data_IF_416042445743
#
_entry.id   IF_416042445743
#
_cell.length_a   1.000
_cell.length_b   1.000
_cell.length_c   1.000
_cell.angle_alpha   90.00
_cell.angle_beta   90.00
_cell.angle_gamma   90.00
#
_symmetry.space_group_name_H-M   'P 1'
#
loop_
_entity.id
_entity.type
_entity.pdbx_description
1 polymer ?
#
# COMPACT_ATOMS: atom_id res chain seq x y z
N UNK A 1 0.25 -9.79 4.09
CA UNK A 1 0.17 -11.43 4.90
C UNK A 1 -1.26 -12.32 4.36
N UNK A 2 -2.36 -11.19 4.01
CA UNK A 2 -4.12 -12.00 3.77
C UNK A 2 -3.53 -12.37 2.03
N UNK A 3 -3.00 -11.48 1.65
CA UNK A 3 -2.92 -11.42 -0.16
C UNK A 3 -2.31 -12.86 -0.68
N UNK A 4 -1.29 -13.15 0.11
CA UNK A 4 -0.34 -14.06 0.11
C UNK A 4 -0.51 -15.61 0.19
N UNK A 5 -1.72 -15.83 1.34
CA UNK A 5 -2.64 -16.40 1.85
C UNK A 5 -3.89 -17.09 0.73
N UNK A 6 -4.65 -15.76 0.30
CA UNK A 6 -5.02 -15.87 -0.65
C UNK A 6 -4.58 -17.02 -1.81
N UNK A 7 -3.50 -16.30 -2.44
CA UNK A 7 -2.89 -16.70 -3.38
C UNK A 7 -2.72 -18.09 -2.99
N UNK A 8 -1.93 -18.42 -1.89
CA UNK A 8 -1.88 -19.52 -1.53
C UNK A 8 -2.52 -20.98 -2.16
N UNK A 9 -3.98 -20.44 -1.43
CA UNK A 9 -5.32 -20.94 -1.78
C UNK A 9 -5.62 -21.22 -3.16
N UNK A 10 -5.71 -20.37 -3.86
CA UNK A 10 -5.75 -20.27 -5.32
C UNK A 10 -4.94 -20.82 -6.26
N UNK A 11 -3.66 -20.82 -6.09
CA UNK A 11 -2.88 -21.80 -6.49
C UNK A 11 -3.17 -23.35 -6.41
N UNK A 12 -3.43 -23.48 -5.05
CA UNK A 12 -3.76 -24.93 -4.62
C UNK A 12 -5.40 -25.41 -4.97
N UNK A 13 -6.12 -25.01 -5.28
CA UNK A 13 -7.30 -24.85 -5.72
C UNK A 13 -6.93 -25.53 -6.98
N UNK A 14 -7.93 -26.74 -7.37
CA UNK A 14 -8.54 -27.28 -8.67
C UNK A 14 -9.17 -26.25 -9.29
N UNK A 15 -9.51 -26.59 -10.72
CA UNK A 15 -10.66 -26.14 -11.66
C UNK A 15 -12.14 -26.05 -11.13
N UNK A 16 -12.43 -27.24 -10.34
CA UNK A 16 -13.51 -27.42 -9.95
C UNK A 16 -13.81 -26.83 -8.92
N UNK A 17 -13.03 -26.49 -7.63
CA UNK A 17 -13.08 -25.78 -6.66
C UNK A 17 -13.13 -24.46 -6.88
N UNK A 18 -12.44 -23.33 -7.70
CA UNK A 18 -12.43 -22.61 -8.49
C UNK A 18 -13.58 -22.31 -8.94
N UNK A 19 -14.90 -22.89 -9.78
CA UNK A 19 -15.47 -22.72 -10.62
C UNK A 19 -17.07 -22.98 -9.51
N UNK A 20 -16.96 -23.47 -7.90
CA UNK A 20 -17.53 -23.39 -6.90
C UNK A 20 -17.43 -21.86 -6.38
N UNK A 21 -16.26 -21.56 -6.39
CA UNK A 21 -16.46 -20.51 -6.06
C UNK A 21 -16.71 -19.11 -6.37
N UNK A 22 -16.75 -19.32 -7.98
CA UNK A 22 -16.73 -18.49 -9.13
C UNK A 22 -18.52 -19.00 -8.68
N UNK A 23 -19.08 -19.70 -9.01
CA UNK A 23 -20.78 -19.20 -8.68
C UNK A 23 -21.48 -19.43 -7.33
N UNK A 24 -20.65 -19.20 -6.07
CA UNK A 24 -21.41 -18.76 -5.37
C UNK A 24 -20.79 -16.66 -4.92
N UNK A 25 -19.54 -16.38 -5.71
CA UNK A 25 -19.28 -15.21 -5.70
C UNK A 25 -19.99 -14.17 -6.75
N UNK A 26 -19.47 -14.68 -7.69
CA UNK A 26 -20.50 -13.61 -9.06
C UNK A 26 -21.61 -13.34 -8.81
N UNK A 27 -22.42 -13.58 -8.34
CA UNK A 27 -23.75 -13.09 -8.08
C UNK A 27 -23.54 -11.97 -7.05
N UNK A 28 -22.62 -11.71 -6.38
CA UNK A 28 -22.51 -10.79 -5.33
C UNK A 28 -21.48 -9.51 -6.05
N UNK A 29 -20.85 -9.64 -6.86
CA UNK A 29 -20.16 -8.64 -7.30
C UNK A 29 -20.66 -8.20 -8.68
N UNK A 30 -20.34 -6.60 -8.94
CA UNK A 30 -20.97 -6.15 -10.16
C UNK A 30 -19.34 -6.09 -10.56
N UNK A 31 -19.11 -6.69 -12.13
CA UNK A 31 -18.41 -6.55 -12.73
C UNK A 31 -18.65 -6.78 -14.17
N UNK A 32 -18.12 -5.97 -15.36
CA UNK A 32 -17.74 -6.19 -16.73
C UNK A 32 -17.38 -7.52 -17.22
N UNK A 33 -16.21 -8.31 -16.54
CA UNK A 33 -16.01 -9.54 -17.01
C UNK A 33 -17.16 -10.82 -16.70
N UNK A 34 -16.48 -11.53 -17.71
CA UNK A 34 -17.57 -12.56 -18.15
C UNK A 34 -17.02 -14.03 -17.22
N UNK A 35 -17.83 -14.79 -16.47
CA UNK A 35 -17.23 -16.28 -15.92
C UNK A 35 -16.10 -16.38 -16.57
N UNK A 36 -16.38 -16.89 -17.94
CA UNK A 36 -15.21 -17.52 -18.28
C UNK A 36 -13.56 -16.29 -18.49
N UNK A 37 -14.11 -15.58 -18.35
CA UNK A 37 -13.02 -14.42 -18.54
C UNK A 37 -12.49 -14.20 -17.08
N UNK A 38 -13.37 -14.49 -16.08
CA UNK A 38 -12.55 -14.90 -14.78
C UNK A 38 -12.31 -15.67 -14.33
N UNK A 39 -12.49 -16.90 -14.56
CA UNK A 39 -11.74 -18.49 -14.55
C UNK A 39 -10.43 -18.50 -15.55
N UNK A 40 -10.49 -17.65 -16.96
CA UNK A 40 -8.95 -17.94 -17.81
C UNK A 40 -8.10 -17.31 -16.46
N UNK A 41 -8.56 -15.62 -15.72
CA UNK A 41 -7.64 -14.73 -15.17
C UNK A 41 -7.01 -15.84 -13.91
N UNK A 42 -7.82 -16.50 -13.42
CA UNK A 42 -7.83 -17.63 -11.86
C UNK A 42 -6.65 -19.14 -12.40
N UNK A 43 -6.92 -19.67 -13.57
CA UNK A 43 -6.45 -20.19 -13.99
C UNK A 43 -4.32 -19.79 -14.54
N UNK A 44 -4.84 -18.68 -14.94
CA UNK A 44 -3.28 -17.91 -15.48
C UNK A 44 -2.78 -17.05 -13.78
N UNK A 45 -3.72 -16.76 -12.37
CA UNK A 45 -3.02 -16.78 -11.59
C UNK A 45 -2.30 -17.82 -10.97
N UNK A 46 -2.07 -18.79 -11.28
CA UNK A 46 -1.22 -20.02 -10.81
C UNK A 46 -0.08 -19.90 -10.74
N UNK A 47 0.94 -19.02 -12.16
CA UNK A 47 1.73 -19.12 -12.55
C UNK A 47 2.16 -17.78 -12.18
N UNK A 48 1.70 -16.54 -11.45
CA UNK A 48 1.72 -15.09 -10.54
C UNK A 48 2.68 -15.67 -9.59
N UNK A 49 3.69 -14.85 -9.00
CA UNK A 49 3.79 -14.33 -7.87
C UNK A 49 3.51 -13.12 -7.46
N UNK A 50 3.50 -13.43 -6.20
CA UNK A 50 4.06 -11.66 -5.31
C UNK A 50 5.33 -11.81 -5.02
N UNK A 51 5.99 -10.21 -5.62
CA UNK A 51 7.51 -10.55 -5.10
C UNK A 51 7.48 -9.23 -4.20
N UNK A 52 7.56 -8.30 -4.18
CA UNK A 52 7.69 -7.38 -3.53
C UNK A 52 6.62 -6.86 -3.31
N UNK A 53 5.95 -5.84 -1.58
CA UNK A 53 5.04 -5.30 -1.34
C UNK A 53 5.50 -3.95 -0.72
N UNK A 54 4.95 -3.03 -1.28
CA UNK A 54 5.66 -2.07 -0.86
C UNK A 54 4.25 -0.55 -0.72
N UNK A 55 4.50 0.37 0.06
CA UNK A 55 3.46 1.19 0.59
C UNK A 55 3.85 2.43 -0.16
N UNK A 56 2.55 3.03 -0.94
CA UNK A 56 3.10 4.41 -1.18
C UNK A 56 2.30 5.70 -0.91
N UNK A 57 2.77 6.89 -0.66
CA UNK A 57 4.35 7.11 -0.91
C UNK A 57 5.01 6.97 -0.03
N UNK A 58 6.64 6.98 -0.77
CA UNK A 58 7.69 6.49 -0.45
C UNK A 58 8.24 7.28 0.86
N UNK A 59 8.66 8.02 0.19
CA UNK A 59 9.10 9.39 1.19
C UNK A 59 7.92 10.36 1.59
N UNK A 60 7.40 10.25 2.99
CA UNK A 60 6.50 10.74 3.40
C UNK A 60 6.65 11.40 5.04
N UNK A 61 5.65 12.41 5.34
CA UNK A 61 5.06 12.64 6.70
C UNK A 61 4.03 13.04 7.05
N UNK A 62 3.78 13.12 8.34
CA UNK A 62 2.49 13.77 8.90
C UNK A 62 2.25 14.74 9.13
N UNK A 63 1.09 15.78 9.06
CA UNK A 63 0.99 16.30 9.91
C UNK A 63 -0.59 16.71 9.91
N UNK A 64 -0.87 18.05 10.96
CA UNK A 64 -2.67 17.50 11.22
C UNK A 64 -2.53 19.56 10.47
N UNK A 65 -3.54 19.30 9.55
CA UNK A 65 -3.72 20.85 8.86
C UNK A 65 -5.07 21.39 8.56
N UNK A 66 -5.48 22.11 9.30
CA UNK A 66 -6.77 22.57 9.26
C UNK A 66 -7.09 23.38 7.71
N UNK A 67 -8.59 22.94 7.12
CA UNK A 67 -9.66 22.32 7.32
C UNK A 67 -9.61 20.54 7.68
N UNK A 68 -8.51 19.96 6.81
CA UNK A 68 -8.11 18.79 6.60
C UNK A 68 -7.90 17.55 7.56
N UNK A 69 -7.37 17.86 8.54
CA UNK A 69 -7.17 16.74 9.64
C UNK A 69 -5.91 16.47 9.84
N UNK A 70 -5.73 14.79 10.46
CA UNK A 70 -4.04 14.81 10.59
C UNK A 70 -4.24 13.71 8.80
N UNK A 71 -3.13 14.30 8.04
CA UNK A 71 -3.12 13.87 6.97
C UNK A 71 -1.66 12.98 6.42
N UNK A 72 -1.30 12.12 5.66
CA UNK A 72 0.19 12.02 4.72
C UNK A 72 0.27 12.87 3.64
N UNK A 73 1.54 13.18 3.59
CA UNK A 73 1.71 14.07 2.87
C UNK A 73 3.25 13.51 2.22
N UNK A 74 3.21 13.41 1.29
CA UNK A 74 4.35 13.04 -0.04
C UNK A 74 5.19 14.24 0.09
N UNK A 75 6.77 13.86 0.48
CA UNK A 75 7.61 14.85 0.62
C UNK A 75 9.11 14.06 -1.09
N UNK A 76 8.38 14.50 -2.16
CA UNK A 76 7.51 15.29 -2.78
C UNK A 76 6.79 14.51 -3.64
N UNK A 77 5.33 14.78 -4.17
CA UNK A 77 4.61 13.41 -5.12
C UNK A 77 5.25 13.50 -6.29
N UNK A 78 5.93 14.43 -7.12
CA UNK A 78 6.37 14.42 -7.87
C UNK A 78 8.04 13.16 -7.70
N UNK A 79 8.51 13.05 -6.93
CA UNK A 79 9.66 12.45 -6.57
C UNK A 79 9.77 11.11 -6.24
N UNK A 80 8.07 11.12 -5.34
CA UNK A 80 7.25 10.16 -5.15
C UNK A 80 7.38 9.01 -6.13
N UNK A 81 6.54 9.92 -7.54
CA UNK A 81 6.10 9.45 -8.57
C UNK A 81 7.29 8.37 -9.56
N UNK A 82 8.68 9.06 -9.62
CA UNK A 82 9.44 8.64 -10.47
C UNK A 82 9.99 7.60 -9.52
N UNK A 83 9.98 7.50 -8.40
CA UNK A 83 10.39 5.97 -8.00
C UNK A 83 9.42 5.03 -8.33
N UNK A 84 8.15 5.13 -7.84
CA UNK A 84 6.80 4.34 -8.07
C UNK A 84 7.44 3.44 -9.88
N UNK A 85 7.95 4.67 -10.86
CA UNK A 85 7.83 4.51 -12.03
C UNK A 85 9.41 3.29 -11.99
N UNK A 86 10.61 3.56 -11.04
CA UNK A 86 11.70 3.02 -11.36
C UNK A 86 11.23 1.52 -10.92
N UNK A 87 10.38 1.56 -9.35
CA UNK A 87 9.98 0.47 -8.62
C UNK A 87 9.26 -0.73 -9.28
N UNK A 88 8.43 0.01 -10.25
CA UNK A 88 7.24 -0.63 -11.00
C UNK A 88 7.80 -1.31 -12.72
N UNK A 89 8.66 -0.50 -13.05
CA UNK A 89 8.75 -0.54 -14.60
C UNK A 89 10.23 -0.88 -14.94
N UNK A 90 10.41 -0.46 -13.75
CA UNK A 90 12.61 -0.22 -14.28
C UNK A 90 12.56 1.05 -14.89
N UNK A 91 11.91 1.92 -15.16
CA UNK A 91 12.05 3.00 -15.87
C UNK A 91 12.92 3.55 -14.81
N UNK A 92 13.87 4.04 -15.02
CA UNK A 92 15.61 5.16 -14.07
C UNK A 92 15.46 6.69 -14.13
N UNK A 93 14.84 6.51 -15.33
CA UNK A 93 15.01 8.32 -16.78
C UNK A 93 13.24 8.72 -16.13
N UNK A 94 12.85 7.85 -15.95
CA UNK A 94 10.65 8.80 -15.94
C UNK A 94 11.21 10.07 -15.31
N UNK A 95 10.29 10.85 -16.04
CA UNK A 95 10.19 12.41 -15.30
C UNK A 95 8.33 12.54 -15.55
N UNK A 96 8.17 13.19 -14.18
CA UNK A 96 6.80 13.17 -14.27
C UNK A 96 5.93 14.80 -15.33
N UNK A 97 5.18 14.50 -15.71
CA UNK A 97 4.08 15.07 -16.56
C UNK A 97 3.84 16.71 -15.88
N UNK A 98 3.57 17.56 -16.68
CA UNK A 98 2.86 18.99 -16.19
C UNK A 98 2.24 18.97 -14.95
N UNK A 99 0.77 18.00 -15.25
CA UNK A 99 -0.21 17.63 -14.06
C UNK A 99 0.50 17.01 -12.88
N UNK A 100 1.47 16.25 -13.09
CA UNK A 100 1.87 15.77 -11.39
C UNK A 100 3.10 16.88 -10.94
N UNK A 101 3.50 17.10 -11.57
CA UNK A 101 4.40 18.84 -11.19
C UNK A 101 3.64 19.99 -11.11
N UNK A 102 2.74 20.39 -11.27
CA UNK A 102 1.53 20.93 -11.13
C UNK A 102 0.82 20.15 -9.46
N UNK A 103 0.69 19.64 -9.29
CA UNK A 103 0.11 19.03 -8.37
C UNK A 103 1.11 18.65 -6.88
N UNK A 104 1.97 18.52 -7.31
CA UNK A 104 3.39 18.65 -6.59
C UNK A 104 3.13 19.62 -5.74
N UNK A 105 3.82 20.95 -6.93
CA UNK A 105 3.76 22.44 -6.10
C UNK A 105 2.72 22.64 -5.61
N UNK A 106 1.42 22.06 -5.70
CA UNK A 106 0.36 22.81 -4.66
C UNK A 106 0.53 22.47 -3.90
N UNK A 107 0.91 20.83 -3.70
CA UNK A 107 1.17 20.44 -2.02
C UNK A 107 1.75 20.90 -1.30
N UNK A 108 3.24 20.88 -1.77
CA UNK A 108 4.23 21.68 -1.04
C UNK A 108 3.74 23.62 -0.94
N UNK A 109 3.49 24.12 -1.45
CA UNK A 109 2.49 25.18 -1.33
C UNK A 109 1.42 25.65 -0.09
N UNK A 110 0.36 24.22 0.15
CA UNK A 110 -0.40 24.30 1.19
C UNK A 110 0.17 23.74 2.84
N UNK A 111 1.34 22.78 2.21
CA UNK A 111 1.76 22.03 3.96
C UNK A 111 3.37 22.68 4.19
N UNK A 112 3.73 23.46 3.06
CA UNK A 112 5.19 23.52 2.88
C UNK A 112 5.99 22.35 3.52
N UNK A 113 5.90 21.32 2.70
CA UNK A 113 6.84 19.67 3.50
C UNK A 113 7.34 20.00 1.74
N UNK A 114 8.49 19.89 1.62
CA UNK A 114 9.14 19.11 0.54
C UNK A 114 10.31 17.90 0.96
N UNK A 115 10.72 17.53 0.16
CA UNK A 115 12.01 16.08 0.28
C UNK A 115 12.56 16.29 1.76
N UNK A 116 13.22 16.93 2.42
CA UNK A 116 13.59 17.49 3.13
C UNK A 116 12.90 17.06 4.71
N UNK A 117 11.63 17.00 4.62
CA UNK A 117 9.99 16.83 5.53
C UNK A 117 10.28 15.59 5.38
N UNK A 118 10.62 14.63 4.88
CA UNK A 118 10.70 13.28 5.01
C UNK A 118 10.95 12.53 6.10
N UNK A 119 10.22 11.54 6.75
CA UNK A 119 10.61 10.78 7.89
C UNK A 119 10.49 9.52 7.79
N UNK A 120 12.04 8.76 8.28
CA UNK A 120 11.53 7.01 8.18
C UNK A 120 10.92 6.93 8.76
N UNK A 121 9.80 6.01 8.65
CA UNK A 121 9.05 5.07 9.54
C UNK A 121 9.80 3.87 9.54
N UNK A 122 10.69 3.34 9.42
CA UNK A 122 10.91 2.17 8.86
C UNK A 122 11.62 1.96 10.44
N UNK A 123 12.11 2.80 11.35
CA UNK A 123 13.05 2.78 12.54
C UNK A 123 12.21 3.32 13.96
N UNK A 124 10.77 3.46 13.55
CA UNK A 124 9.85 3.76 14.68
C UNK A 124 9.72 2.46 15.32
N UNK A 125 9.74 2.30 16.76
CA UNK A 125 9.79 1.47 17.43
C UNK A 125 8.43 1.59 18.04
N UNK A 126 7.25 1.99 17.04
CA UNK A 126 5.95 1.63 17.47
C UNK A 126 5.15 0.92 16.56
N UNK A 127 5.84 0.04 15.85
CA UNK A 127 5.63 -0.85 15.08
C UNK A 127 5.44 -2.12 15.98
N UNK A 128 5.17 -1.82 17.31
CA UNK A 128 4.91 -3.31 18.33
C UNK A 128 3.63 -3.49 18.02
N UNK A 129 3.51 -4.40 16.99
CA UNK A 129 2.20 -4.95 16.85
C UNK A 129 1.30 -5.60 18.21
N UNK A 130 0.28 -5.61 18.10
CA UNK A 130 -0.66 -5.89 18.94
C UNK A 130 -0.70 -7.81 19.16
N UNK A 131 0.28 -8.03 19.64
CA UNK A 131 0.04 -9.15 20.16
C UNK A 131 -1.13 -9.58 21.40
N UNK A 132 -1.29 -10.95 20.42
CA UNK A 132 -3.03 -11.77 21.14
C UNK A 132 -2.97 -11.54 22.75
N UNK A 133 -1.83 -11.11 23.34
CA UNK A 133 -2.10 -11.74 25.02
C UNK A 133 -2.10 -10.43 25.35
N UNK A 134 -3.73 -9.66 26.10
CA UNK A 134 -3.87 -8.44 26.71
C UNK A 134 -3.31 -8.42 27.70
N UNK A 135 -2.18 -8.37 28.10
CA UNK A 135 -0.82 -7.46 28.74
C UNK A 135 -0.48 -6.23 29.34
N UNK A 136 -1.36 -5.25 29.80
CA UNK A 136 -0.47 -3.87 29.38
C UNK A 136 0.86 -3.75 30.63
N UNK A 137 1.70 -3.59 30.31
CA UNK A 137 2.87 -3.45 30.90
C UNK A 137 3.24 -1.92 31.63
N UNK A 138 2.34 -1.18 32.46
CA UNK A 138 2.81 0.19 33.04
C UNK A 138 4.25 0.35 32.90
N UNK A 139 4.90 1.43 32.43
CA UNK A 139 6.52 1.61 33.24
C UNK A 139 6.12 2.78 34.14
N UNK A 140 6.80 2.30 35.18
CA UNK A 140 7.32 3.19 36.55
C UNK A 140 8.41 3.90 36.01
N UNK A 141 8.51 5.01 35.65
CA UNK A 141 9.31 6.48 35.88
C UNK A 141 9.99 6.65 37.07
N UNK A 142 11.06 5.62 37.68
CA UNK A 142 11.68 6.05 38.80
C UNK A 142 13.02 7.50 38.72
N UNK A 143 11.69 8.36 39.41
CA UNK A 143 12.98 9.79 39.68
C UNK A 143 13.26 9.61 40.48
N UNK A 144 15.11 9.36 40.61
CA UNK A 144 16.24 9.84 41.49
C UNK A 144 16.47 11.45 41.99
N UNK A 145 16.29 11.68 42.58
CA UNK A 145 16.87 12.97 43.51
C UNK A 145 18.74 12.86 43.08
#
# INVERSE_FOLDING_TARGET
EVMNLLLQKVKGASVSELNKILDDVLPKISTNFSATQILSIATAAKSYSIDKSFGFPFDKTTATINPYGSIVIPCTLATNVEKLHQRMFDEESYTPNSVVNSISRQIVTITGKTEQSAVDFSSSENNKGIDDTGTTSESTTTTTQ
#
